data_IF_928752045566
#
_entry.id   IF_928752045566
#
_cell.length_a   1.000
_cell.length_b   1.000
_cell.length_c   1.000
_cell.angle_alpha   90.00
_cell.angle_beta   90.00
_cell.angle_gamma   90.00
#
_symmetry.space_group_name_H-M   'P 1'
#
loop_
_entity.id
_entity.type
_entity.pdbx_description
1 polymer ?
#
# COMPACT_ATOMS: atom_id res chain seq x y z
N UNK A 1 27.35 -32.95 -67.17
CA UNK A 1 27.43 -33.03 -66.07
C UNK A 1 26.98 -31.42 -64.98
N UNK A 2 25.55 -31.34 -64.44
CA UNK A 2 25.53 -30.22 -64.07
C UNK A 2 25.56 -30.42 -62.34
N UNK A 3 26.50 -29.34 -61.75
CA UNK A 3 27.27 -29.53 -60.56
C UNK A 3 26.21 -28.56 -59.69
N UNK A 4 25.34 -29.57 -58.69
CA UNK A 4 24.42 -28.52 -58.00
C UNK A 4 25.46 -27.60 -56.85
N UNK A 5 25.65 -26.53 -56.69
CA UNK A 5 25.78 -25.89 -55.78
C UNK A 5 25.04 -25.65 -54.83
N UNK A 6 24.89 -26.56 -53.47
CA UNK A 6 24.14 -26.18 -52.42
C UNK A 6 24.56 -24.52 -51.42
N UNK A 7 23.52 -24.07 -51.52
CA UNK A 7 23.71 -22.88 -50.27
C UNK A 7 23.91 -22.93 -48.84
N UNK A 8 25.53 -22.63 -48.64
CA UNK A 8 26.18 -22.37 -47.57
C UNK A 8 24.86 -21.78 -46.27
N UNK A 9 24.86 -22.46 -45.30
CA UNK A 9 23.57 -22.32 -44.16
C UNK A 9 24.64 -20.57 -43.28
N UNK A 10 24.21 -19.33 -43.61
CA UNK A 10 24.69 -18.67 -42.82
C UNK A 10 24.34 -18.49 -41.32
N UNK A 11 25.04 -19.10 -40.98
CA UNK A 11 25.03 -18.64 -39.32
C UNK A 11 24.83 -17.34 -38.85
N UNK A 12 23.14 -17.34 -38.34
CA UNK A 12 23.06 -16.56 -37.70
C UNK A 12 23.82 -15.89 -36.23
N UNK A 13 24.44 -15.20 -36.47
CA UNK A 13 25.33 -14.51 -35.20
C UNK A 13 23.86 -13.80 -34.26
N UNK A 14 23.75 -14.55 -33.42
CA UNK A 14 23.07 -14.33 -32.02
C UNK A 14 23.23 -12.99 -31.21
N UNK A 15 22.61 -11.80 -32.18
CA UNK A 15 22.83 -11.09 -31.66
C UNK A 15 22.64 -11.14 -29.45
N UNK A 16 23.88 -10.39 -29.37
CA UNK A 16 24.21 -10.39 -27.37
C UNK A 16 22.59 -9.65 -27.11
N UNK A 17 21.61 -10.81 -26.72
CA UNK A 17 20.19 -9.72 -26.00
C UNK A 17 20.72 -8.06 -25.44
N UNK A 18 19.83 -7.24 -25.78
CA UNK A 18 19.91 -5.89 -26.05
C UNK A 18 20.17 -5.97 -23.94
N UNK A 19 20.78 -5.18 -23.22
CA UNK A 19 21.02 -5.11 -21.81
C UNK A 19 19.86 -4.49 -21.38
N UNK A 20 19.10 -4.86 -20.20
CA UNK A 20 17.94 -4.85 -19.09
C UNK A 20 17.65 -3.29 -19.24
N UNK A 21 16.80 -2.78 -19.86
CA UNK A 21 16.09 -1.64 -19.71
C UNK A 21 15.48 -1.25 -18.66
N UNK A 22 15.56 0.15 -18.18
CA UNK A 22 14.77 0.82 -16.99
C UNK A 22 13.50 -0.18 -16.54
N UNK A 23 12.44 -0.16 -17.91
CA UNK A 23 11.18 -0.72 -17.91
C UNK A 23 11.48 -2.52 -17.14
N UNK A 24 12.32 -3.52 -17.37
CA UNK A 24 12.41 -4.16 -17.22
C UNK A 24 12.93 -4.39 -15.56
N UNK A 25 13.23 -3.56 -15.01
CA UNK A 25 13.61 -3.29 -13.60
C UNK A 25 12.27 -2.49 -13.05
N UNK A 26 10.91 -2.14 -13.65
CA UNK A 26 10.00 -1.29 -12.93
C UNK A 26 9.41 -2.10 -11.75
N UNK A 27 9.31 -3.09 -11.70
CA UNK A 27 8.45 -4.28 -10.74
C UNK A 27 9.59 -4.30 -9.24
N UNK A 28 11.33 -4.51 -9.59
CA UNK A 28 12.13 -4.25 -8.42
C UNK A 28 11.89 -2.91 -7.97
N UNK A 29 11.60 -1.70 -8.56
CA UNK A 29 11.67 -0.56 -8.30
C UNK A 29 10.69 -0.55 -7.49
N UNK A 30 9.63 -0.62 -8.36
CA UNK A 30 8.47 -0.55 -7.17
C UNK A 30 8.30 -1.24 -5.84
N UNK A 31 8.71 -2.44 -5.86
CA UNK A 31 8.71 -3.25 -4.65
C UNK A 31 9.67 -2.31 -3.78
N UNK A 32 10.75 -2.04 -4.09
CA UNK A 32 11.74 -1.53 -3.50
C UNK A 32 11.19 -0.35 -2.56
N UNK A 33 10.67 0.59 -3.63
CA UNK A 33 9.73 1.85 -2.97
C UNK A 33 9.29 1.52 -2.14
N UNK A 34 8.09 0.84 -2.61
CA UNK A 34 6.63 0.23 -1.70
C UNK A 34 7.35 -0.63 -0.28
N UNK A 35 8.41 -1.30 -0.18
CA UNK A 35 9.06 -1.68 0.80
C UNK A 35 9.94 -0.42 1.94
N UNK A 36 10.31 0.43 1.27
CA UNK A 36 11.12 1.55 1.49
C UNK A 36 10.04 2.42 2.80
N UNK A 37 8.91 2.51 2.08
CA UNK A 37 7.99 3.60 2.10
C UNK A 37 7.27 2.51 3.93
N UNK A 38 6.85 1.29 3.78
CA UNK A 38 6.56 0.25 4.50
C UNK A 38 7.23 0.58 5.68
N UNK A 39 8.66 0.19 6.03
CA UNK A 39 9.80 0.09 6.37
C UNK A 39 9.48 1.64 7.33
N UNK A 40 9.61 2.62 6.36
CA UNK A 40 9.76 4.04 7.37
C UNK A 40 8.00 4.26 8.14
N UNK A 41 7.31 4.05 7.83
CA UNK A 41 5.69 3.59 8.44
C UNK A 41 5.90 2.89 9.75
N UNK A 42 7.02 1.74 10.01
CA UNK A 42 7.03 1.16 10.89
C UNK A 42 7.85 1.66 11.82
N UNK A 43 9.01 2.06 11.16
CA UNK A 43 9.98 2.77 11.82
C UNK A 43 9.37 4.08 13.03
N UNK A 44 8.29 4.97 12.52
CA UNK A 44 7.59 5.92 12.69
C UNK A 44 7.06 5.44 13.69
N UNK A 45 5.96 4.01 13.47
CA UNK A 45 5.42 3.37 14.15
C UNK A 45 6.10 3.14 15.72
N UNK A 46 7.74 2.97 15.27
CA UNK A 46 7.72 2.03 16.80
C UNK A 46 8.84 3.03 17.43
N UNK A 47 9.19 3.97 16.78
CA UNK A 47 9.97 5.53 17.29
C UNK A 47 8.61 6.30 18.21
N UNK A 48 7.63 6.52 17.85
CA UNK A 48 6.20 7.17 18.35
C UNK A 48 5.55 6.16 19.56
N UNK A 49 5.79 4.89 19.68
CA UNK A 49 5.22 4.43 20.72
C UNK A 49 4.52 5.23 21.80
N UNK A 50 2.94 5.31 21.97
CA UNK A 50 2.48 5.48 23.30
C UNK A 50 2.60 4.59 24.35
N UNK A 51 2.49 5.33 25.78
CA UNK A 51 2.70 4.78 27.10
C UNK A 51 1.09 3.58 27.35
N UNK A 52 1.57 2.52 27.31
CA UNK A 52 0.80 1.14 27.31
C UNK A 52 -0.15 1.30 28.79
N UNK A 53 0.19 2.10 29.88
CA UNK A 53 -0.01 2.21 31.20
C UNK A 53 -1.40 2.49 31.55
N UNK A 54 -2.11 2.45 30.52
CA UNK A 54 -3.61 3.26 30.60
C UNK A 54 -5.02 2.96 30.54
N UNK A 55 -6.19 2.81 30.60
CA UNK A 55 -7.31 2.14 30.54
C UNK A 55 -7.17 2.83 28.84
N UNK A 56 -7.78 1.56 28.00
CA UNK A 56 -8.09 1.68 26.49
C UNK A 56 -6.17 2.08 25.81
N UNK A 57 -5.31 2.17 26.60
CA UNK A 57 -4.04 2.68 26.03
C UNK A 57 -3.33 1.99 24.68
N UNK A 58 -3.95 0.09 24.67
CA UNK A 58 -3.49 -0.64 23.77
C UNK A 58 -4.30 -0.84 22.42
N UNK A 59 -5.72 -0.28 22.86
CA UNK A 59 -6.53 -0.56 22.17
C UNK A 59 -6.85 1.31 20.39
N UNK A 60 -6.08 2.16 21.55
CA UNK A 60 -5.80 3.23 20.68
C UNK A 60 -4.05 3.22 20.19
N UNK A 61 -3.29 2.52 21.00
CA UNK A 61 -1.92 1.91 20.06
C UNK A 61 -2.57 0.56 18.74
N UNK A 62 -3.01 -0.12 19.26
CA UNK A 62 -3.34 -0.51 17.85
C UNK A 62 -4.25 0.38 16.58
N UNK A 63 -5.57 0.95 17.22
CA UNK A 63 -6.20 1.45 16.26
C UNK A 63 -5.24 2.96 15.36
N UNK A 64 -3.52 3.29 15.77
CA UNK A 64 -2.52 4.00 15.42
C UNK A 64 -1.86 3.22 14.81
N UNK A 65 -1.66 2.02 14.99
CA UNK A 65 -0.79 0.95 13.96
C UNK A 65 -2.21 0.94 12.37
N UNK A 66 -3.29 0.44 12.90
CA UNK A 66 -4.33 0.28 12.04
C UNK A 66 -4.55 1.94 10.73
N UNK A 67 -4.03 3.21 11.29
CA UNK A 67 -4.38 4.23 10.73
C UNK A 67 -2.91 4.26 9.41
N UNK A 68 -1.89 4.37 10.45
CA UNK A 68 -0.04 4.61 9.48
C UNK A 68 -0.44 3.39 8.53
N UNK A 69 -0.84 1.90 8.17
CA UNK A 69 -0.83 1.21 7.72
C UNK A 69 -2.00 1.11 6.68
N UNK A 70 -2.87 1.46 7.44
CA UNK A 70 -4.14 1.89 6.13
C UNK A 70 -4.27 3.21 5.53
N UNK A 71 -3.97 4.25 5.95
CA UNK A 71 -3.00 5.69 5.38
C UNK A 71 -1.88 5.16 4.31
N UNK A 72 -0.66 4.34 4.78
CA UNK A 72 -0.05 4.05 3.48
C UNK A 72 0.03 2.80 2.83
N UNK A 73 -1.16 2.03 3.02
CA UNK A 73 -1.92 1.15 1.89
C UNK A 73 -2.92 1.62 0.97
N UNK A 74 -3.48 2.67 1.81
CA UNK A 74 -4.17 3.93 0.66
C UNK A 74 -3.48 4.60 -0.27
N UNK A 75 -2.33 5.29 0.19
CA UNK A 75 -1.44 5.73 -1.08
C UNK A 75 -1.05 4.53 -2.16
N UNK A 76 -0.70 3.28 -1.85
CA UNK A 76 -0.09 2.47 -2.36
C UNK A 76 -1.15 2.03 -3.57
N UNK A 77 -2.85 2.12 -2.81
CA UNK A 77 -3.75 1.87 -3.89
C UNK A 77 -3.77 3.12 -5.00
N UNK A 78 -3.95 4.21 -4.85
CA UNK A 78 -4.10 5.50 -5.40
C UNK A 78 -3.10 5.33 -6.42
N UNK A 79 -1.90 5.07 -6.34
CA UNK A 79 -0.80 4.95 -6.74
C UNK A 79 -0.65 3.75 -8.23
N UNK A 80 -1.39 2.56 -7.81
CA UNK A 80 -1.85 1.58 -8.98
C UNK A 80 -2.74 2.22 -9.71
N UNK A 81 -3.60 3.14 -9.33
CA UNK A 81 -4.48 3.65 -10.88
C UNK A 81 -4.67 4.68 -11.57
N UNK A 82 -2.96 5.15 -10.70
CA UNK A 82 -2.55 6.60 -11.49
C UNK A 82 -2.13 6.58 -12.74
N UNK A 83 -1.75 5.27 -13.28
CA UNK A 83 -1.72 5.25 -14.48
C UNK A 83 0.01 5.87 -14.89
N UNK A 84 0.51 5.68 -13.75
CA UNK A 84 1.74 6.25 -13.84
C UNK A 84 3.06 5.34 -15.38
N UNK A 85 3.51 5.42 -16.26
CA UNK A 85 3.26 5.21 -17.21
C UNK A 85 4.51 4.43 -17.56
N UNK A 86 5.58 4.44 -16.66
CA UNK A 86 6.99 4.13 -16.51
C UNK A 86 6.76 2.37 -15.66
N UNK A 87 5.18 2.66 -14.81
CA UNK A 87 5.28 1.38 -14.02
C UNK A 87 4.48 0.43 -14.68
N UNK A 88 2.99 1.32 -15.44
CA UNK A 88 2.09 0.84 -16.20
C UNK A 88 3.03 -0.29 -17.49
N UNK A 89 4.32 0.09 -17.96
CA UNK A 89 5.12 -0.35 -18.95
C UNK A 89 6.00 -1.45 -18.72
N UNK A 90 5.93 -1.37 -17.06
CA UNK A 90 7.33 -2.64 -16.35
C UNK A 90 6.45 -3.63 -15.76
N UNK A 91 5.09 -3.14 -15.31
CA UNK A 91 4.35 -4.23 -14.55
C UNK A 91 2.97 -4.69 -15.43
N UNK A 92 2.51 -3.68 -16.29
CA UNK A 92 1.59 -4.07 -16.99
C UNK A 92 0.12 -3.86 -16.32
N UNK A 93 -0.96 -3.23 -17.28
CA UNK A 93 -1.77 -2.80 -16.47
C UNK A 93 -2.70 -3.59 -15.52
N UNK A 94 -2.47 -5.43 -16.13
CA UNK A 94 -3.73 -6.22 -15.58
C UNK A 94 -3.00 -6.57 -14.40
N UNK A 95 -1.94 -6.59 -13.92
CA UNK A 95 -1.39 -7.00 -12.37
C UNK A 95 -1.53 -5.66 -11.50
N UNK A 96 -1.50 -4.46 -12.66
CA UNK A 96 -1.47 -3.22 -11.24
C UNK A 96 -3.35 -2.98 -10.96
N UNK A 97 -4.11 -3.41 -11.99
CA UNK A 97 -5.62 -3.86 -11.74
C UNK A 97 -5.52 -4.83 -10.36
N UNK A 98 -5.11 -6.08 -10.69
CA UNK A 98 -5.44 -6.97 -9.39
C UNK A 98 -4.71 -6.86 -7.99
N UNK A 99 -3.78 -5.98 -8.24
CA UNK A 99 -3.17 -5.54 -6.70
C UNK A 99 -4.03 -4.52 -6.26
N UNK A 100 -4.91 -3.54 -6.93
CA UNK A 100 -5.79 -2.91 -6.50
C UNK A 100 -6.88 -3.73 -5.75
N UNK A 101 -7.17 -4.33 -6.90
CA UNK A 101 -8.58 -5.37 -6.11
C UNK A 101 -8.35 -5.76 -5.05
N UNK A 102 -7.19 -6.43 -4.39
CA UNK A 102 -6.74 -7.14 -3.56
C UNK A 102 -6.26 -6.45 -2.29
N UNK A 103 -5.55 -5.43 -2.56
CA UNK A 103 -5.44 -3.94 -1.62
C UNK A 103 -6.36 -3.44 -1.04
N UNK A 104 -7.31 -3.08 -2.24
CA UNK A 104 -8.65 -2.13 -1.43
C UNK A 104 -9.59 -2.72 -0.63
N UNK A 105 -9.96 -3.71 0.00
CA UNK A 105 -10.68 -4.34 1.06
C UNK A 105 -10.05 -4.34 2.21
N UNK A 106 -8.42 -4.43 2.04
CA UNK A 106 -7.67 -4.93 2.90
C UNK A 106 -7.43 -3.39 3.52
N UNK A 107 -7.82 -1.99 3.19
CA UNK A 107 -7.49 -0.85 3.07
C UNK A 107 -8.10 -0.51 3.96
N UNK A 108 -9.66 -0.55 3.41
CA UNK A 108 -10.82 -0.08 4.29
C UNK A 108 -11.17 -0.91 5.24
N UNK A 109 -10.46 -2.26 5.10
CA UNK A 109 -10.67 -2.91 7.00
C UNK A 109 -10.25 -2.21 7.87
N UNK A 110 -8.79 -1.71 7.55
CA UNK A 110 -7.73 -0.88 8.25
C UNK A 110 -7.94 0.19 9.19
N UNK A 111 -8.94 0.69 7.67
CA UNK A 111 -9.41 1.94 7.95
C UNK A 111 -10.75 2.13 9.06
N UNK A 112 -11.61 0.78 8.72
CA UNK A 112 -13.17 1.00 9.69
C UNK A 112 -12.24 0.27 10.91
N UNK A 113 -11.74 -0.82 11.26
CA UNK A 113 -10.70 -1.02 12.69
C UNK A 113 -9.69 0.44 13.13
N UNK A 114 -9.13 1.56 12.49
CA UNK A 114 -8.92 2.12 12.80
C UNK A 114 -9.85 2.94 13.74
N UNK A 115 -10.97 3.37 13.00
CA UNK A 115 -12.18 3.91 13.57
C UNK A 115 -12.61 3.39 14.64
N UNK A 116 -13.14 2.29 14.71
CA UNK A 116 -13.43 1.42 16.00
C UNK A 116 -12.93 1.43 16.94
N UNK A 117 -11.51 1.28 16.68
CA UNK A 117 -10.37 0.94 18.30
C UNK A 117 -10.26 2.39 18.47
N UNK A 118 -9.87 3.33 17.55
CA UNK A 118 -10.04 4.81 18.59
C UNK A 118 -10.95 5.24 19.21
N UNK A 119 -12.27 5.10 18.90
CA UNK A 119 -13.35 5.28 19.69
C UNK A 119 -13.33 4.07 20.87
N UNK A 120 -12.91 3.21 20.81
CA UNK A 120 -12.96 2.36 22.01
C UNK A 120 -11.84 2.35 22.98
N UNK A 121 -10.56 3.37 22.05
CA UNK A 121 -10.19 3.30 23.40
C UNK A 121 -10.24 4.35 24.46
N UNK A 122 -10.50 5.75 23.79
CA UNK A 122 -10.86 6.63 24.54
C UNK A 122 -12.24 6.77 25.24
N UNK A 123 -13.43 5.94 24.81
CA UNK A 123 -14.18 5.47 25.69
C UNK A 123 -13.63 4.76 26.68
N UNK A 124 -12.83 3.84 26.87
CA UNK A 124 -12.09 3.21 27.99
C UNK A 124 -11.08 3.84 28.88
N UNK A 125 -10.87 5.08 28.24
CA UNK A 125 -9.77 5.78 28.96
C UNK A 125 -10.99 7.15 29.78
N UNK A 126 -11.86 7.67 29.48
CA UNK A 126 -13.05 8.39 29.61
C UNK A 126 -13.93 7.67 31.16
N UNK A 127 -13.74 6.66 30.85
CA UNK A 127 -14.70 5.62 31.63
C UNK A 127 -16.54 6.23 30.85
N UNK A 128 -16.02 6.51 29.63
CA UNK A 128 -17.62 6.60 29.25
C UNK A 128 -17.99 5.42 28.20
N UNK A 129 -19.30 5.24 27.84
CA UNK A 129 -20.04 4.65 26.35
C UNK A 129 -19.40 4.84 25.11
N UNK A 130 -19.36 4.09 24.31
CA UNK A 130 -18.83 3.78 23.36
C UNK A 130 -19.70 4.69 22.37
N UNK A 131 -20.53 4.79 22.74
CA UNK A 131 -22.05 5.84 21.93
C UNK A 131 -21.71 7.26 22.17
N UNK A 132 -21.77 7.53 23.57
CA UNK A 132 -21.24 8.75 24.05
C UNK A 132 -19.90 9.48 23.52
N UNK A 133 -19.32 8.44 23.59
CA UNK A 133 -17.56 8.93 22.48
C UNK A 133 -17.98 9.15 21.19
N UNK A 134 -18.91 8.59 20.75
CA UNK A 134 -18.82 8.38 19.31
C UNK A 134 -19.40 9.86 19.00
N UNK A 135 -20.44 10.48 19.68
CA UNK A 135 -21.55 11.52 19.78
C UNK A 135 -20.46 12.75 20.09
N UNK A 136 -19.46 12.12 20.85
CA UNK A 136 -18.71 13.18 21.39
C UNK A 136 -17.75 13.75 20.06
N UNK A 137 -17.26 12.67 19.28
CA UNK A 137 -16.52 12.98 18.13
C UNK A 137 -17.20 13.44 17.18
N UNK A 138 -18.64 13.31 17.22
CA UNK A 138 -19.51 13.77 15.87
C UNK A 138 -19.70 15.17 15.81
N UNK A 139 -19.84 15.38 17.32
CA UNK A 139 -20.40 17.33 17.94
C UNK A 139 -18.93 18.02 17.92
N UNK A 140 -17.80 17.20 18.19
CA UNK A 140 -16.87 18.06 18.14
C UNK A 140 -15.99 18.59 16.89
N UNK A 141 -16.71 17.75 16.11
CA UNK A 141 -16.23 17.86 14.44
C UNK A 141 -17.05 17.59 13.34
N UNK A 142 -18.03 18.56 13.68
CA UNK A 142 -18.98 18.54 12.35
C UNK A 142 -18.85 18.70 11.31
N UNK A 143 -17.93 18.78 10.69
CA UNK A 143 -17.34 18.50 9.44
C UNK A 143 -16.98 17.25 9.03
N UNK A 144 -17.40 15.98 9.58
CA UNK A 144 -17.54 14.48 9.43
C UNK A 144 -18.91 14.24 9.44
N UNK A 145 -19.65 15.21 9.72
CA UNK A 145 -21.03 15.10 9.05
C UNK A 145 -21.26 15.96 7.62
N UNK A 146 -21.75 14.76 6.72
CA UNK A 146 -22.05 15.37 5.48
C UNK A 146 -23.50 16.40 5.63
N UNK A 147 -23.36 17.81 4.86
CA UNK A 147 -24.23 18.73 4.89
C UNK A 147 -25.59 18.28 3.91
#
# INVERSE_FOLDING_TARGET
>A
MTSAVTPGRGVALQGRPPAPGLTDRAPLVALAVAGLGLGLVVGIALVTRTDLSGPGALLTELARWCALLGTYGALVVVVLVARVPWLERGVGLDHLALWHRRLGPAVLVLVALHVVLVTAGYAAAEATSYLDQTWTFLRTYPWLLPA
#
